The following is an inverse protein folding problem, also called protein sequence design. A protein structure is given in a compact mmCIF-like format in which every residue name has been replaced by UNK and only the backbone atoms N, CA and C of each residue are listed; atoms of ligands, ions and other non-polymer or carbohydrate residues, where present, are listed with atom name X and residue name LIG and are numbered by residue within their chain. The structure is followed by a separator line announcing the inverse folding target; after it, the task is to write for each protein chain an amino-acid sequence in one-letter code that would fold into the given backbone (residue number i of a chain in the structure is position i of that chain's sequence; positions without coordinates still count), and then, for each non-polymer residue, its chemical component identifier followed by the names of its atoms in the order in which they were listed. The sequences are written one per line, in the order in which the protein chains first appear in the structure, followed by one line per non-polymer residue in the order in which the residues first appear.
data_IF_572391910955
#
_entry.id   IF_572391910955
#
_cell.length_a   1.000
_cell.length_b   1.000
_cell.length_c   1.000
_cell.angle_alpha   90.00
_cell.angle_beta   90.00
_cell.angle_gamma   90.00
#
_symmetry.space_group_name_H-M   'P 1'
#
loop_
_entity.id
_entity.type
_entity.pdbx_description
1 polymer ?
#
# COMPACT_ATOMS: atom_id res chain seq x y z
N UNK A 1 -13.79 -2.94 -2.74
CA UNK A 1 -13.16 -3.37 -3.10
C UNK A 1 -11.46 -3.27 -3.79
N UNK A 2 -10.55 -3.52 -2.77
CA UNK A 2 -9.37 -3.03 -3.37
C UNK A 2 -8.59 -3.85 -3.81
N UNK A 3 -7.62 -3.27 -4.99
CA UNK A 3 -7.60 -4.27 -5.81
C UNK A 3 -5.70 -4.40 -5.43
N UNK A 4 -5.26 -5.34 -4.97
CA UNK A 4 -3.90 -5.70 -4.79
C UNK A 4 -3.48 -5.88 -5.57
N UNK A 5 -2.48 -4.57 -6.56
CA UNK A 5 -1.15 -5.15 -7.04
C UNK A 5 -0.38 -6.04 -6.47
N UNK A 6 0.17 -6.96 -6.76
CA UNK A 6 1.45 -8.22 -5.82
C UNK A 6 2.39 -7.37 -6.72
N UNK A 7 3.61 -6.51 -6.25
CA UNK A 7 4.60 -6.61 -6.63
C UNK A 7 5.54 -7.27 -5.71
N UNK A 8 5.98 -8.66 -6.19
CA UNK A 8 6.97 -9.19 -5.55
C UNK A 8 7.81 -9.30 -5.95
N UNK A 9 9.33 -8.36 -5.38
CA UNK A 9 10.55 -8.21 -5.64
C UNK A 9 10.78 -8.88 -4.73
N UNK A 10 11.30 -10.22 -5.32
CA UNK A 10 12.15 -11.49 -4.54
C UNK A 10 13.57 -11.01 -4.79
N UNK A 11 14.23 -10.64 -3.39
CA UNK A 11 16.16 -10.45 -3.75
C UNK A 11 16.14 -10.55 -1.95
N UNK A 12 16.05 -11.19 -1.06
CA UNK A 12 17.06 -11.34 0.39
C UNK A 12 16.10 -10.88 1.62
N UNK A 13 14.68 -10.96 1.15
CA UNK A 13 14.12 -10.59 2.51
C UNK A 13 13.86 -11.75 3.36
N UNK A 14 14.20 -11.28 4.61
CA UNK A 14 14.69 -12.42 5.80
C UNK A 14 12.97 -12.48 6.46
N UNK A 15 13.16 -13.71 6.54
CA UNK A 15 11.44 -14.30 6.87
C UNK A 15 10.88 -13.35 8.34
N UNK A 16 11.34 -12.56 9.03
CA UNK A 16 10.86 -11.78 10.00
C UNK A 16 10.25 -10.60 9.42
N UNK A 17 10.93 -9.64 8.49
CA UNK A 17 11.13 -8.55 7.82
C UNK A 17 9.36 -9.10 6.87
N UNK A 18 9.24 -10.24 6.48
CA UNK A 18 7.63 -10.50 5.40
C UNK A 18 6.90 -10.74 6.87
N UNK A 19 6.71 -11.54 7.99
CA UNK A 19 6.14 -11.45 9.05
C UNK A 19 5.19 -10.49 9.41
N UNK A 20 6.29 -9.25 9.59
CA UNK A 20 5.96 -7.78 10.17
C UNK A 20 5.41 -6.85 9.25
N UNK A 21 5.56 -7.32 7.95
CA UNK A 21 5.03 -6.39 7.00
C UNK A 21 3.48 -6.60 6.87
N UNK A 22 3.14 -8.29 7.07
CA UNK A 22 2.06 -8.65 6.87
C UNK A 22 0.97 -8.51 7.94
N UNK A 23 1.94 -8.52 8.99
CA UNK A 23 1.45 -7.92 10.67
C UNK A 23 0.78 -6.34 10.49
N UNK A 24 1.88 -5.16 9.65
CA UNK A 24 1.56 -4.02 9.47
C UNK A 24 0.43 -3.41 9.11
N UNK A 25 -0.14 -4.41 7.95
CA UNK A 25 -1.20 -4.66 6.91
C UNK A 25 -2.33 -4.75 7.04
N UNK A 26 -2.36 -5.76 8.19
CA UNK A 26 -3.55 -6.27 8.87
C UNK A 26 -3.97 -5.29 10.00
N UNK A 27 -2.82 -4.78 11.11
CA UNK A 27 -3.54 -3.56 11.72
C UNK A 27 -4.07 -2.63 11.02
N UNK A 28 -3.47 -1.89 9.89
CA UNK A 28 -3.78 -0.75 9.18
C UNK A 28 -5.30 -1.29 8.95
N UNK A 29 -5.56 -2.73 8.02
CA UNK A 29 -7.39 -2.77 7.89
C UNK A 29 -7.84 -2.56 8.79
N UNK A 30 -7.75 -3.57 10.18
CA UNK A 30 -8.43 -3.36 11.71
C UNK A 30 -8.75 -2.03 11.90
N UNK A 31 -7.53 -0.77 11.98
CA UNK A 31 -7.53 0.27 12.13
C UNK A 31 -8.90 1.28 11.27
N UNK A 32 -8.91 0.55 10.15
CA UNK A 32 -10.13 1.26 8.88
C UNK A 32 -9.26 2.48 8.03
N UNK A 33 -7.78 1.73 8.21
CA UNK A 33 -6.80 3.08 7.43
C UNK A 33 -7.28 3.49 5.90
N UNK A 34 -7.74 4.38 5.53
CA UNK A 34 -8.60 4.60 4.15
C UNK A 34 -7.26 5.18 3.08
N UNK A 35 -6.06 5.45 3.94
CA UNK A 35 -5.15 5.97 3.00
C UNK A 35 -4.82 5.11 1.41
N UNK A 36 -4.17 5.64 0.43
CA UNK A 36 -3.50 5.05 -0.13
C UNK A 36 -2.34 4.85 0.14
N UNK A 37 -1.19 3.67 0.03
CA UNK A 37 -0.38 3.15 0.65
C UNK A 37 0.66 2.46 -0.35
N UNK A 38 1.70 2.45 -0.34
CA UNK A 38 2.95 1.64 -0.86
C UNK A 38 3.12 0.49 -0.16
N UNK A 39 2.95 -0.76 -0.31
CA UNK A 39 3.71 -2.18 0.42
C UNK A 39 4.67 -2.42 -0.07
N UNK A 40 6.02 -2.58 0.86
CA UNK A 40 6.82 -3.08 0.64
C UNK A 40 7.97 -3.39 1.43
N UNK A 41 9.23 -4.51 1.70
CA UNK A 41 9.87 -4.92 2.13
C UNK A 41 10.79 -4.33 2.96
N UNK A 42 11.14 -3.40 3.86
CA UNK A 42 11.70 -2.17 4.28
C UNK A 42 12.79 -2.96 5.61
N UNK A 43 14.19 -2.75 5.14
CA UNK A 43 14.81 -2.96 6.61
C UNK A 43 14.76 -2.12 7.57
N UNK A 44 13.85 -0.96 7.63
CA UNK A 44 13.41 0.09 8.18
C UNK A 44 12.60 -0.04 8.76
N UNK A 45 11.60 -1.13 8.94
CA UNK A 45 10.23 -1.13 9.28
C UNK A 45 9.47 -0.75 8.87
N UNK A 46 9.82 0.39 8.19
CA UNK A 46 8.17 1.17 7.29
C UNK A 46 7.93 0.60 5.91
N UNK A 47 6.45 -0.21 6.54
CA UNK A 47 6.08 -1.13 5.23
C UNK A 47 5.10 -0.53 4.45
N UNK A 48 4.63 0.39 5.53
CA UNK A 48 2.82 1.35 4.29
C UNK A 48 3.93 2.60 4.18
N UNK A 49 4.18 3.10 3.38
CA UNK A 49 4.24 4.12 2.57
C UNK A 49 3.07 4.92 2.11
N UNK A 50 2.90 6.12 2.49
CA UNK A 50 1.77 6.95 2.04
C UNK A 50 2.11 7.27 0.34
N UNK A 51 0.79 7.22 -0.67
CA UNK A 51 1.17 7.48 -1.47
C UNK A 51 0.50 8.53 -2.57
N UNK A 52 1.08 9.73 -2.57
CA UNK A 52 0.99 10.51 -3.45
C UNK A 52 -0.05 10.26 -4.43
N UNK A 53 -1.47 9.90 -4.69
CA UNK A 53 -2.04 10.00 -6.23
C UNK A 53 -1.91 10.37 -7.75
N UNK A 54 -1.07 9.98 -7.97
CA UNK A 54 -1.06 10.15 -9.61
C UNK A 54 -2.13 10.99 -10.05
N UNK A 55 -1.92 11.85 -11.12
CA UNK A 55 -3.31 12.88 -11.70
C UNK A 55 -4.32 11.35 -12.36
N UNK A 56 -3.86 10.34 -12.63
CA UNK A 56 -4.64 9.54 -13.57
C UNK A 56 -5.77 8.54 -12.79
N UNK A 57 -5.07 8.76 -11.38
CA UNK A 57 -5.87 8.06 -10.36
C UNK A 57 -7.31 8.77 -9.99
N UNK A 58 -6.93 10.01 -10.15
CA UNK A 58 -8.07 11.22 -9.54
C UNK A 58 -8.88 11.20 -11.05
N UNK A 59 -9.23 10.56 -11.84
CA UNK A 59 -10.13 11.19 -13.18
C UNK A 59 -11.55 10.71 -13.09
N UNK A 60 -12.32 10.55 -11.47
CA UNK A 60 -13.57 10.37 -11.77
C UNK A 60 -14.14 11.62 -11.39
N UNK A 61 -13.42 12.66 -10.57
CA UNK A 61 -13.85 14.34 -10.45
C UNK A 61 -14.31 15.08 -11.66
N UNK A 62 -13.74 15.00 -12.51
CA UNK A 62 -13.57 15.98 -13.67
C UNK A 62 -14.16 15.83 -15.22
N UNK A 63 -15.37 15.23 -14.90
CA UNK A 63 -16.52 14.76 -16.14
C UNK A 63 -17.55 15.08 -15.61
N UNK A 64 -18.05 16.38 -14.41
CA UNK A 64 -18.79 17.45 -14.43
C UNK A 64 -19.43 17.75 -15.69
N UNK A 65 -19.39 17.88 -16.78
CA UNK A 65 -19.68 18.61 -17.73
C UNK A 65 -20.97 18.36 -17.82
N UNK A 66 -22.23 19.54 -17.78
CA UNK A 66 -23.45 19.94 -18.20
C UNK A 66 -24.10 19.48 -19.70
#
# INVERSE_FOLDING_TARGET
MISMVHVIQSSGVHPAVQQDRDFAVAQAQREGCTGNFKIFDSPFWNFLLPVIPARAKLGGYFLGIG
#
